data_IF_991292651215
#
_entry.id   IF_991292651215
#
_cell.length_a   1.000
_cell.length_b   1.000
_cell.length_c   1.000
_cell.angle_alpha   90.00
_cell.angle_beta   90.00
_cell.angle_gamma   90.00
#
_symmetry.space_group_name_H-M   'P 1'
#
loop_
_entity.id
_entity.type
_entity.pdbx_description
1 polymer ?
#
# COMPACT_ATOMS: atom_id res chain seq x y z
N UNK A 1 -3.21 3.02 -9.21
CA UNK A 1 -3.68 2.13 -8.48
C UNK A 1 -3.08 1.78 -7.15
N UNK A 2 -4.13 2.08 -6.22
CA UNK A 2 -3.50 1.23 -5.15
C UNK A 2 -4.33 0.41 -5.01
N UNK A 3 -4.06 -1.02 -4.61
CA UNK A 3 -4.70 -2.17 -4.36
C UNK A 3 -5.45 -2.03 -3.26
N UNK A 4 -6.63 -3.07 -3.15
CA UNK A 4 -7.71 -2.73 -1.89
C UNK A 4 -7.31 -3.31 -0.77
N UNK A 5 -6.29 -4.25 -0.82
CA UNK A 5 -5.55 -5.04 0.25
C UNK A 5 -4.06 -4.54 0.13
N UNK A 6 -3.54 -4.61 0.89
CA UNK A 6 -2.16 -4.46 1.24
C UNK A 6 -1.38 -5.79 1.15
N UNK A 7 -2.41 -7.27 1.45
CA UNK A 7 -1.49 -8.34 1.71
C UNK A 7 -1.77 -9.15 0.72
N UNK A 8 -0.86 -9.91 -0.30
CA UNK A 8 -0.75 -10.30 -1.05
C UNK A 8 -1.94 -11.88 -1.31
N UNK A 9 -1.90 -12.32 -0.89
CA UNK A 9 -2.69 -13.68 -0.39
C UNK A 9 -4.12 -13.07 -0.93
N UNK A 10 -4.49 -11.81 -0.59
CA UNK A 10 -6.15 -11.53 -0.94
C UNK A 10 -6.37 -11.27 -2.35
N UNK A 11 -5.33 -11.40 -3.58
CA UNK A 11 -5.53 -11.39 -4.48
C UNK A 11 -5.40 -13.12 -5.24
N UNK A 12 -5.97 -13.18 -6.40
CA UNK A 12 -5.67 -14.23 -7.56
C UNK A 12 -4.86 -13.47 -8.64
N UNK A 13 -4.50 -14.64 -9.33
CA UNK A 13 -3.72 -14.59 -10.43
C UNK A 13 -4.49 -13.97 -11.23
N UNK A 14 -5.86 -14.18 -11.58
CA UNK A 14 -6.99 -13.65 -12.44
C UNK A 14 -6.88 -12.14 -12.27
N UNK A 15 -7.01 -11.69 -10.93
CA UNK A 15 -7.17 -10.41 -10.85
C UNK A 15 -5.89 -9.54 -11.09
N UNK A 16 -4.90 -10.02 -10.86
CA UNK A 16 -3.80 -9.38 -11.43
C UNK A 16 -2.70 -9.62 -12.73
N UNK A 17 -2.89 -10.76 -12.75
CA UNK A 17 -2.85 -10.68 -14.87
C UNK A 17 -3.21 -9.81 -15.71
N UNK A 18 -4.31 -9.13 -15.60
CA UNK A 18 -4.57 -7.89 -16.42
C UNK A 18 -3.99 -7.05 -16.49
N UNK A 19 -2.89 -6.74 -15.41
CA UNK A 19 -1.65 -5.74 -14.97
C UNK A 19 -0.02 -5.99 -16.13
N UNK A 20 0.11 -5.08 -16.57
CA UNK A 20 1.45 -5.03 -17.40
C UNK A 20 2.46 -5.18 -16.10
N UNK A 21 2.14 -3.80 -15.12
CA UNK A 21 3.56 -3.32 -14.23
C UNK A 21 2.64 -3.42 -12.91
N UNK A 22 2.99 -3.98 -12.19
CA UNK A 22 3.02 -4.24 -10.57
C UNK A 22 4.05 -4.07 -9.35
N UNK A 23 4.08 -2.43 -8.89
CA UNK A 23 4.82 -2.03 -8.02
C UNK A 23 4.66 -2.14 -6.13
N UNK A 24 4.89 -3.21 -5.68
CA UNK A 24 4.90 -3.08 -4.59
C UNK A 24 5.59 -2.83 -3.48
N UNK A 25 4.85 -1.96 -2.71
CA UNK A 25 5.33 -1.28 -1.55
C UNK A 25 5.09 -1.40 -0.36
N UNK A 26 5.20 -1.63 1.04
CA UNK A 26 5.02 -1.77 1.89
C UNK A 26 3.78 -2.70 2.16
N UNK A 27 3.64 -3.86 1.51
CA UNK A 27 3.35 -5.04 1.61
C UNK A 27 3.39 -6.11 2.57
N UNK A 28 2.46 -6.47 2.29
CA UNK A 28 1.72 -7.84 3.96
C UNK A 28 1.94 -8.93 2.84
N UNK A 29 1.81 -10.42 3.63
CA UNK A 29 1.44 -11.54 3.14
C UNK A 29 1.24 -12.24 3.77
N UNK A 30 0.36 -13.29 4.09
CA UNK A 30 -0.33 -14.55 5.45
C UNK A 30 0.47 -15.42 5.21
N UNK A 31 0.46 -16.19 3.91
CA UNK A 31 1.65 -17.56 3.85
C UNK A 31 2.48 -16.53 2.34
N UNK A 32 3.59 -16.55 3.00
CA UNK A 32 4.73 -16.37 2.54
C UNK A 32 5.19 -17.02 0.94
N UNK A 33 5.26 -18.41 0.91
CA UNK A 33 5.23 -19.59 -0.25
C UNK A 33 3.82 -19.30 -1.65
N UNK A 34 2.63 -19.41 -1.01
CA UNK A 34 1.83 -18.55 -2.02
C UNK A 34 2.28 -17.38 -2.49
N UNK A 35 2.09 -16.20 -1.73
CA UNK A 35 2.80 -15.10 -2.08
C UNK A 35 3.53 -14.73 -3.62
N UNK A 36 5.35 -15.66 -2.96
CA UNK A 36 5.76 -15.66 -4.02
C UNK A 36 5.70 -16.31 -5.45
N UNK A 37 5.06 -17.91 -5.02
CA UNK A 37 4.35 -18.89 -6.31
C UNK A 37 3.60 -17.74 -7.00
N UNK A 38 2.69 -16.62 -6.52
CA UNK A 38 1.19 -15.84 -7.39
C UNK A 38 2.55 -14.95 -7.93
N UNK A 39 3.40 -14.63 -7.14
CA UNK A 39 4.57 -13.49 -8.12
C UNK A 39 5.01 -13.87 -9.12
N UNK A 40 5.66 -15.32 -9.27
CA UNK A 40 6.55 -16.55 -10.18
C UNK A 40 5.45 -16.64 -11.34
N UNK A 41 4.06 -16.81 -11.25
CA UNK A 41 3.10 -17.14 -12.38
C UNK A 41 2.69 -15.92 -12.71
N UNK A 42 2.41 -15.05 -12.29
CA UNK A 42 2.01 -13.50 -12.85
C UNK A 42 3.45 -13.17 -13.54
N UNK A 43 4.77 -13.10 -13.15
CA UNK A 43 6.07 -12.92 -14.26
C UNK A 43 6.35 -13.36 -15.37
N UNK A 44 5.88 -14.97 -14.67
CA UNK A 44 5.80 -16.15 -16.16
C UNK A 44 4.86 -15.67 -17.48
N UNK A 45 3.81 -14.67 -17.30
CA UNK A 45 2.21 -14.36 -17.79
C UNK A 45 2.85 -13.28 -18.35
N UNK A 46 4.11 -12.57 -18.00
CA UNK A 46 4.83 -11.38 -19.07
C UNK A 46 3.87 -10.46 -18.08
N UNK A 47 3.79 -9.94 -16.62
CA UNK A 47 3.49 -8.97 -15.54
C UNK A 47 4.88 -9.00 -15.29
N UNK A 48 5.29 -7.75 -15.09
CA UNK A 48 6.46 -7.15 -14.99
C UNK A 48 6.02 -6.91 -13.48
N UNK A 49 7.28 -7.11 -12.45
CA UNK A 49 7.02 -7.08 -10.82
C UNK A 49 8.25 -6.10 -10.22
N UNK A 50 7.52 -5.10 -10.10
CA UNK A 50 8.98 -4.48 -9.31
C UNK A 50 8.61 -4.05 -7.81
N UNK A 51 9.76 -4.19 -6.70
CA UNK A 51 9.57 -4.76 -5.58
C UNK A 51 10.51 -3.39 -4.48
N UNK A 52 9.66 -2.52 -4.01
CA UNK A 52 10.19 -1.89 -3.38
C UNK A 52 10.57 -2.58 -1.98
N UNK A 53 12.15 -2.28 -1.58
CA UNK A 53 13.15 -2.71 -0.54
C UNK A 53 12.77 -2.50 0.44
N UNK A 54 12.07 -0.93 1.05
CA UNK A 54 12.11 -0.30 1.93
C UNK A 54 10.91 -0.77 2.32
N UNK A 55 9.81 -1.09 2.10
CA UNK A 55 8.59 -1.80 2.13
C UNK A 55 8.45 -3.19 2.98
N UNK A 56 9.65 -3.79 2.73
CA UNK A 56 9.52 -5.26 2.68
C UNK A 56 9.30 -5.58 4.03
N UNK A 57 8.07 -6.90 3.97
CA UNK A 57 7.91 -7.56 5.29
C UNK A 57 9.16 -8.45 6.14
N UNK A 58 8.75 -8.00 7.80
CA UNK A 58 9.92 -8.82 8.33
C UNK A 58 9.28 -10.48 8.60
N UNK A 59 10.26 -11.29 8.02
CA UNK A 59 9.68 -12.64 8.36
C UNK A 59 9.95 -12.76 10.16
N UNK A 60 8.71 -13.75 10.48
CA UNK A 60 8.41 -13.09 11.85
C UNK A 60 9.88 -14.51 12.61
N UNK A 61 9.67 -15.89 11.77
CA UNK A 61 11.21 -16.60 12.29
C UNK A 61 12.44 -16.35 12.23
N UNK A 62 12.93 -15.79 11.69
CA UNK A 62 14.28 -14.87 11.55
C UNK A 62 14.46 -13.49 11.98
N UNK A 63 13.30 -13.13 11.78
CA UNK A 63 13.39 -11.08 12.30
C UNK A 63 14.05 -10.47 11.52
N UNK A 64 14.49 -11.00 10.18
CA UNK A 64 14.99 -10.39 8.91
C UNK A 64 14.03 -9.78 7.42
N UNK A 65 14.38 -9.09 6.67
CA UNK A 65 13.91 -8.56 5.87
C UNK A 65 13.92 -9.36 4.49
N UNK A 66 12.99 -10.17 4.40
CA UNK A 66 13.83 -11.40 3.25
C UNK A 66 12.39 -11.66 2.47
N UNK A 67 12.44 -11.56 0.90
CA UNK A 67 11.64 -12.13 0.39
C UNK A 67 12.15 -12.41 -0.74
N UNK A 68 11.12 -13.93 -1.49
CA UNK A 68 12.22 -14.38 -2.66
C UNK A 68 13.69 -14.87 -2.86
N UNK A 69 14.09 -15.22 -1.36
CA UNK A 69 15.42 -14.98 -1.39
C UNK A 69 16.23 -14.08 -1.19
N UNK A 70 15.64 -12.79 -1.92
CA UNK A 70 16.43 -11.94 -1.49
C UNK A 70 16.67 -11.20 0.15
N UNK A 71 17.82 -10.67 0.60
CA UNK A 71 17.86 -10.34 1.54
C UNK A 71 18.33 -9.13 1.80
N UNK A 72 17.41 -7.86 2.93
CA UNK A 72 18.00 -6.91 2.55
C UNK A 72 18.64 -6.24 4.25
N UNK A 73 19.04 -5.26 3.70
CA UNK A 73 19.97 -4.52 5.04
C UNK A 73 19.96 -3.50 4.88
N UNK A 74 20.07 -2.41 6.22
CA UNK A 74 19.49 -0.93 6.12
C UNK A 74 21.08 0.30 6.16
N UNK A 75 21.41 1.36 5.66
CA UNK A 75 22.34 2.13 5.80
C UNK A 75 21.59 3.41 6.03
N UNK A 76 22.65 4.34 6.79
CA UNK A 76 22.15 5.34 6.88
C UNK A 76 23.44 6.46 6.37
N UNK A 77 22.77 7.03 5.72
CA UNK A 77 24.17 8.17 4.97
C UNK A 77 23.91 9.68 5.76
N UNK A 78 24.89 10.10 6.25
CA UNK A 78 24.52 11.01 7.47
C UNK A 78 24.97 12.81 6.95
N UNK A 79 26.61 12.73 6.08
CA UNK A 79 27.35 13.43 6.21
C UNK A 79 27.92 13.45 4.08
N UNK A 80 27.04 13.35 4.00
CA UNK A 80 26.47 13.39 2.32
C UNK A 80 26.04 11.75 1.70
N UNK A 81 26.03 11.72 0.43
CA UNK A 81 25.54 10.38 0.03
C UNK A 81 26.59 9.99 -1.11
N UNK A 82 26.66 8.47 -0.88
CA UNK A 82 27.46 7.67 -2.13
C UNK A 82 27.48 7.87 -3.85
N UNK A 83 28.27 7.98 -4.57
CA UNK A 83 28.01 7.82 -5.91
C UNK A 83 27.16 6.44 -5.87
N UNK A 84 26.17 6.67 -6.80
CA UNK A 84 25.57 5.74 -7.22
C UNK A 84 26.44 5.01 -8.50
N UNK A 85 26.11 3.78 -8.96
CA UNK A 85 26.63 3.67 -10.17
C UNK A 85 25.36 2.58 -10.93
N UNK A 86 24.51 3.29 -12.31
CA UNK A 86 23.49 2.23 -12.45
C UNK A 86 23.69 2.21 -13.87
N UNK A 87 23.64 0.65 -14.56
CA UNK A 87 24.29 -0.04 -15.38
C UNK A 87 25.96 0.60 -16.18
N UNK A 88 26.65 0.94 -14.99
CA UNK A 88 28.25 0.80 -14.59
C UNK A 88 28.30 2.79 -15.42
N UNK A 89 27.38 2.88 -14.77
CA UNK A 89 27.37 4.92 -15.29
C UNK A 89 27.20 5.29 -13.68
N UNK A 90 28.24 6.21 -13.09
CA UNK A 90 27.92 7.30 -12.33
C UNK A 90 27.04 7.97 -12.13
N UNK A 91 26.18 7.94 -11.43
CA UNK A 91 24.81 8.97 -10.47
C UNK A 91 25.65 9.63 -9.30
N UNK A 92 25.49 11.25 -9.29
CA UNK A 92 25.83 11.60 -8.17
C UNK A 92 24.56 12.08 -7.76
N UNK A 93 23.66 12.06 -6.78
CA UNK A 93 22.97 12.52 -6.29
C UNK A 93 22.59 13.87 -5.70
N UNK A 94 21.70 14.66 -5.70
CA UNK A 94 21.78 15.52 -4.76
C UNK A 94 21.22 15.67 -3.38
N UNK A 95 21.89 16.20 -2.44
CA UNK A 95 21.09 16.05 -0.85
C UNK A 95 19.96 16.69 -1.14
N UNK A 96 19.64 16.30 0.36
CA UNK A 96 17.76 16.88 1.04
C UNK A 96 18.68 17.96 1.05
N UNK A 97 17.50 19.06 1.07
CA UNK A 97 17.19 20.56 1.18
C UNK A 97 17.71 21.00 2.47
N UNK A 98 17.47 19.92 3.40
CA UNK A 98 17.95 19.82 4.90
C UNK A 98 19.00 19.14 5.06
N UNK A 99 20.00 20.01 4.75
CA UNK A 99 21.08 19.84 4.61
C UNK A 99 22.04 18.67 5.90
N UNK A 100 21.06 18.44 6.86
CA UNK A 100 21.36 17.42 8.26
C UNK A 100 20.48 16.17 8.29
N UNK A 101 19.58 16.14 6.93
CA UNK A 101 18.96 15.41 7.20
C UNK A 101 19.58 14.21 6.56
N UNK A 102 19.10 12.79 7.49
CA UNK A 102 19.68 11.04 7.09
C UNK A 102 19.07 10.82 6.12
N UNK A 103 19.65 10.28 5.08
CA UNK A 103 19.25 9.59 4.16
C UNK A 103 19.39 7.96 5.25
N UNK A 104 17.91 7.38 5.40
CA UNK A 104 18.08 5.81 5.62
C UNK A 104 17.59 4.84 4.68
N UNK A 105 18.46 3.92 4.09
CA UNK A 105 18.13 3.42 2.84
C UNK A 105 18.54 1.55 2.99
N UNK A 106 17.49 0.98 1.63
CA UNK A 106 17.86 -0.67 2.30
C UNK A 106 18.40 -1.20 0.91
N UNK A 107 19.46 -1.56 1.03
CA UNK A 107 20.20 -2.65 0.29
C UNK A 107 20.40 -4.08 -0.26
N UNK A 108 20.35 -4.87 -0.93
CA UNK A 108 20.21 -5.90 -0.90
C UNK A 108 21.90 -6.54 -1.21
N UNK A 109 21.54 -8.06 -0.27
CA UNK A 109 22.85 -8.61 -0.05
C UNK A 109 23.11 -9.88 -0.85
N UNK A 110 21.97 -10.43 -1.51
CA UNK A 110 22.58 -11.67 -2.29
C UNK A 110 21.55 -11.79 -3.75
N UNK A 111 21.35 -10.07 -4.32
CA UNK A 111 20.38 -10.14 -5.15
C UNK A 111 21.79 -10.79 -6.58
N UNK A 112 21.20 -11.66 -7.34
CA UNK A 112 21.50 -12.30 -8.29
C UNK A 112 22.25 -11.78 -9.27
N UNK A 113 21.09 -10.63 -10.20
CA UNK A 113 21.87 -9.80 -10.67
C UNK A 113 21.64 -8.21 -10.85
N UNK A 114 22.60 -7.32 -10.53
CA UNK A 114 22.93 -5.89 -10.13
C UNK A 114 23.09 -5.36 -11.35
N UNK A 115 21.96 -4.29 -11.45
CA UNK A 115 21.90 -3.20 -12.66
C UNK A 115 22.35 -2.27 -12.01
N UNK A 116 22.49 -1.31 -10.13
CA UNK A 116 22.52 -0.65 -9.53
C UNK A 116 23.28 -1.10 -8.26
N UNK A 117 24.03 -0.04 -8.36
CA UNK A 117 25.20 -0.85 -6.91
C UNK A 117 26.33 1.01 -6.19
N UNK A 118 26.46 0.84 -5.37
CA UNK A 118 27.52 1.72 -4.48
C UNK A 118 28.13 1.14 -3.62
N UNK A 119 29.36 1.72 -3.69
CA UNK A 119 30.36 1.57 -2.61
C UNK A 119 30.23 2.11 -1.01
N UNK A 120 29.81 1.09 0.11
CA UNK A 120 29.96 1.35 1.41
C UNK A 120 31.34 0.82 2.19
N UNK A 121 32.45 1.50 3.07
CA UNK A 121 33.76 1.01 3.26
C UNK A 121 34.46 0.09 2.31
N UNK A 122 34.30 0.30 0.60
CA UNK A 122 34.86 -0.66 0.09
C UNK A 122 34.35 -1.62 -0.58
N UNK A 123 33.18 -2.00 0.13
CA UNK A 123 32.05 -3.13 -0.10
C UNK A 123 31.27 -2.21 -1.41
N UNK A 124 30.73 -3.53 -2.46
CA UNK A 124 29.78 -3.06 -3.13
C UNK A 124 28.16 -3.68 -2.52
N UNK A 125 27.59 -2.58 -2.56
CA UNK A 125 26.07 -3.15 -1.90
C UNK A 125 25.65 -2.64 -3.39
N UNK A 126 24.70 -3.93 -3.66
CA UNK A 126 23.63 -3.79 -4.37
C UNK A 126 21.94 -2.96 -3.96
N UNK A 127 21.29 -2.33 -5.31
CA UNK A 127 20.27 -1.57 -4.51
C UNK A 127 19.03 -1.90 -5.73
N UNK A 128 19.63 -1.84 -7.16
CA UNK A 128 18.73 -2.16 -7.97
C UNK A 128 19.00 -3.83 -8.82
N UNK A 129 18.06 -4.68 -9.11
CA UNK A 129 18.64 -5.48 -10.03
C UNK A 129 17.69 -6.84 -9.75
N UNK A 130 17.54 -7.74 -10.53
CA UNK A 130 16.68 -9.06 -10.69
C UNK A 130 16.81 -10.05 -10.14
N UNK A 131 15.54 -10.96 -9.51
CA UNK A 131 15.77 -12.25 -9.14
C UNK A 131 14.96 -13.59 -9.77
N UNK A 132 14.36 -13.16 -11.04
CA UNK A 132 13.84 -14.02 -11.25
C UNK A 132 13.70 -13.49 -13.05
N UNK A 133 13.89 -14.53 -13.78
CA UNK A 133 13.37 -14.04 -15.34
C UNK A 133 13.75 -12.26 -15.49
N UNK A 134 13.73 -11.70 -16.46
CA UNK A 134 13.11 -10.44 -16.53
C UNK A 134 12.13 -9.22 -16.16
N UNK A 135 11.06 -10.05 -15.56
CA UNK A 135 9.71 -9.36 -14.94
C UNK A 135 9.70 -9.48 -13.80
N UNK A 136 11.09 -9.97 -12.65
CA UNK A 136 10.25 -9.47 -11.21
C UNK A 136 12.30 -8.98 -11.01
N UNK A 137 12.19 -6.84 -10.64
CA UNK A 137 13.13 -6.76 -9.92
C UNK A 137 13.05 -6.04 -8.81
N UNK A 138 14.10 -5.48 -8.02
CA UNK A 138 13.87 -5.66 -6.72
C UNK A 138 14.43 -3.89 -7.09
N UNK A 139 14.26 -3.07 -6.38
CA UNK A 139 14.35 -1.26 -5.94
C UNK A 139 14.75 -1.14 -4.72
N UNK A 140 16.18 -0.63 -4.09
CA UNK A 140 16.30 0.11 -3.18
C UNK A 140 16.35 1.40 -2.70
N UNK A 141 17.28 2.05 -1.48
CA UNK A 141 17.37 3.27 -1.60
C UNK A 141 16.44 4.26 -1.50
N UNK A 142 15.17 3.57 -1.22
CA UNK A 142 14.09 4.46 -1.29
C UNK A 142 14.18 5.21 -1.83
N UNK A 143 14.48 4.74 -3.25
CA UNK A 143 14.53 6.43 -4.08
C UNK A 143 13.26 6.94 -4.67
N UNK A 144 12.10 6.62 -4.46
CA UNK A 144 10.83 7.32 -4.61
C UNK A 144 10.90 8.47 -3.67
N UNK A 145 10.92 8.05 -2.27
CA UNK A 145 10.90 9.35 -1.40
C UNK A 145 12.09 10.16 -1.65
N UNK A 146 13.49 9.50 -2.23
CA UNK A 146 14.53 10.32 -2.17
C UNK A 146 14.62 11.69 -3.40
N UNK A 147 13.67 11.35 -4.84
CA UNK A 147 13.31 11.89 -5.98
C UNK A 147 12.10 12.86 -5.29
N UNK A 148 11.47 12.91 -4.55
CA UNK A 148 9.97 13.53 -4.44
C UNK A 148 11.70 14.67 -2.80
N UNK A 149 12.25 14.64 -2.20
CA UNK A 149 12.40 15.26 -1.24
C UNK A 149 14.15 16.20 -2.00
N UNK A 150 14.65 15.62 -3.10
CA UNK A 150 15.87 16.31 -2.97
C UNK A 150 15.43 16.60 -5.09
N UNK A 151 14.59 16.53 -5.71
CA UNK A 151 14.25 16.83 -6.83
C UNK A 151 15.23 16.57 -7.65
N UNK A 152 15.52 15.41 -7.15
CA UNK A 152 16.92 14.41 -8.26
C UNK A 152 16.62 14.19 -9.44
N UNK A 153 17.08 14.30 -10.50
CA UNK A 153 16.63 14.03 -11.73
C UNK A 153 17.50 12.94 -12.36
N UNK A 154 18.43 12.50 -11.59
CA UNK A 154 19.12 11.49 -11.75
C UNK A 154 18.92 10.42 -10.97
N UNK A 155 18.36 10.68 -9.46
CA UNK A 155 17.66 9.76 -9.01
C UNK A 155 16.20 8.85 -9.59
N UNK A 156 15.57 10.07 -10.00
CA UNK A 156 14.03 10.02 -10.68
C UNK A 156 14.81 8.92 -12.44
N UNK A 157 15.90 9.11 -12.81
CA UNK A 157 16.14 8.39 -14.27
C UNK A 157 16.56 7.25 -14.09
N UNK A 158 16.80 6.66 -12.60
CA UNK A 158 17.24 5.25 -12.37
C UNK A 158 15.67 4.40 -12.41
N UNK A 159 14.50 5.27 -11.67
CA UNK A 159 13.33 5.08 -11.03
C UNK A 159 12.07 4.99 -12.91
N UNK A 160 12.94 6.04 -13.71
CA UNK A 160 12.14 5.92 -15.25
C UNK A 160 12.88 4.75 -15.84
N UNK A 161 14.17 4.25 -15.82
CA UNK A 161 14.33 3.39 -16.78
C UNK A 161 13.65 2.38 -16.37
N UNK A 162 13.46 2.17 -14.50
CA UNK A 162 13.18 0.19 -14.62
C UNK A 162 11.91 0.56 -14.26
N UNK A 163 11.53 1.70 -14.15
CA UNK A 163 9.60 1.65 -14.59
C UNK A 163 9.23 1.70 -16.07
N UNK A 164 9.71 2.44 -16.82
CA UNK A 164 9.47 3.22 -17.90
C UNK A 164 9.63 2.21 -18.80
N UNK A 165 10.67 0.96 -19.30
CA UNK A 165 10.64 0.69 -19.64
C UNK A 165 9.03 -0.19 -19.88
N UNK A 166 8.67 -0.70 -18.97
CA UNK A 166 7.02 -1.26 -18.89
C UNK A 166 6.01 -0.38 -19.14
N UNK A 167 6.22 0.60 -18.77
CA UNK A 167 4.88 1.70 -19.38
C UNK A 167 4.87 2.04 -20.46
N UNK A 168 5.65 1.62 -21.68
CA UNK A 168 5.64 2.20 -22.64
C UNK A 168 4.85 1.23 -23.77
N UNK A 169 4.63 -0.25 -22.91
CA UNK A 169 3.94 -1.27 -23.55
C UNK A 169 2.07 -0.97 -23.00
N UNK A 170 2.10 0.02 -22.03
CA UNK A 170 0.96 0.31 -21.78
C UNK A 170 0.09 1.08 -23.29
N UNK A 171 -1.15 0.20 -22.75
CA UNK A 171 -2.07 1.29 -23.96
C UNK A 171 -2.34 3.02 -23.88
N UNK A 172 -2.52 3.13 -24.86
CA UNK A 172 -2.17 4.96 -25.06
C UNK A 172 -3.69 5.72 -23.98
N UNK A 173 -3.53 5.88 -22.54
CA UNK A 173 -4.46 6.41 -21.53
C UNK A 173 -4.91 7.36 -22.09
N UNK A 174 -6.43 8.01 -22.77
CA UNK A 174 -6.64 9.32 -22.35
C UNK A 174 -6.94 9.90 -20.87
N UNK A 175 -6.57 10.54 -20.69
CA UNK A 175 -6.69 11.27 -19.49
C UNK A 175 -8.04 12.01 -19.66
N UNK A 176 -9.04 11.81 -18.72
CA UNK A 176 -10.25 13.08 -18.59
C UNK A 176 -10.04 13.57 -17.48
N UNK A 177 -9.94 14.97 -17.31
CA UNK A 177 -10.33 15.39 -16.57
C UNK A 177 -11.88 15.48 -16.04
N UNK A 178 -11.66 15.18 -14.71
CA UNK A 178 -12.82 15.22 -13.63
C UNK A 178 -12.57 15.95 -12.65
N UNK A 179 -13.96 16.77 -11.76
CA UNK A 179 -13.94 17.06 -10.67
C UNK A 179 -14.41 16.54 -9.59
N UNK A 180 -13.70 16.10 -8.45
CA UNK A 180 -13.41 15.42 -7.50
C UNK A 180 -13.88 16.16 -6.25
N UNK A 181 -14.94 16.18 -5.38
CA UNK A 181 -15.28 17.08 -3.81
C UNK A 181 -15.68 16.04 -3.32
N UNK A 182 -15.13 15.83 -1.91
CA UNK A 182 -14.74 15.82 -0.80
C UNK A 182 -15.63 16.59 0.35
N UNK A 183 -16.29 16.00 0.93
CA UNK A 183 -17.27 16.55 2.00
C UNK A 183 -18.23 15.62 3.06
N UNK A 184 -18.55 16.19 3.95
CA UNK A 184 -19.65 15.64 5.13
C UNK A 184 -20.26 14.70 4.29
N UNK A 185 -21.36 15.02 3.45
CA UNK A 185 -22.07 14.07 2.50
C UNK A 185 -21.99 13.33 1.73
N UNK A 186 -20.60 13.02 2.10
CA UNK A 186 -19.53 11.89 0.69
C UNK A 186 -18.82 12.61 -0.32
N UNK A 187 -18.52 11.83 -1.14
CA UNK A 187 -17.70 12.03 -3.12
C UNK A 187 -18.76 13.01 -3.92
N UNK A 188 -18.65 13.66 -4.04
CA UNK A 188 -19.10 14.44 -5.47
C UNK A 188 -18.01 14.47 -6.48
N UNK A 189 -18.45 13.94 -7.93
CA UNK A 189 -17.39 13.76 -8.87
C UNK A 189 -18.43 13.93 -9.80
N UNK A 190 -17.58 14.94 -10.62
CA UNK A 190 -18.27 15.19 -12.05
C UNK A 190 -16.87 14.74 -12.94
N UNK A 191 -18.35 14.28 -14.41
CA UNK A 191 -17.69 13.17 -14.92
C UNK A 191 -17.74 14.02 -16.53
N UNK A 192 -17.47 14.81 -17.66
CA UNK A 192 -17.58 15.18 -18.82
C UNK A 192 -18.19 13.68 -19.75
N UNK A 193 -17.85 12.59 -19.43
CA UNK A 193 -18.05 11.13 -20.35
C UNK A 193 -18.44 9.80 -19.26
N UNK A 194 -19.04 9.07 -20.14
CA UNK A 194 -19.83 7.88 -19.25
C UNK A 194 -17.93 6.70 -19.41
N UNK A 195 -18.17 6.29 -18.32
CA UNK A 195 -17.55 5.38 -17.93
C UNK A 195 -15.98 5.46 -17.80
N UNK A 196 -15.72 6.58 -17.26
CA UNK A 196 -14.46 7.01 -16.41
C UNK A 196 -14.05 6.65 -15.60
N UNK A 197 -12.59 5.78 -15.73
CA UNK A 197 -12.33 5.02 -14.05
C UNK A 197 -11.25 5.94 -13.71
N UNK A 198 -11.69 6.82 -12.06
CA UNK A 198 -11.01 7.65 -11.37
C UNK A 198 -10.06 7.02 -10.54
N UNK A 199 -9.21 7.60 -9.76
CA UNK A 199 -7.84 7.13 -9.37
C UNK A 199 -8.36 6.66 -7.71
N UNK A 200 -9.69 6.81 -7.09
CA UNK A 200 -10.49 6.29 -6.41
C UNK A 200 -10.14 4.73 -6.41
N UNK A 201 -10.30 4.26 -5.24
CA UNK A 201 -11.07 2.80 -5.14
C UNK A 201 -12.46 2.48 -4.72
N UNK A 202 -12.64 1.49 -5.40
CA UNK A 202 -14.28 1.12 -5.68
C UNK A 202 -14.03 0.72 -3.57
N UNK A 203 -15.37 0.43 -3.18
CA UNK A 203 -15.76 0.12 -1.94
C UNK A 203 -17.39 -0.22 -1.53
N UNK A 204 -17.56 -1.41 -1.07
CA UNK A 204 -18.97 -2.11 -1.31
C UNK A 204 -19.76 -1.08 -0.25
N UNK A 205 -19.32 0.24 0.28
CA UNK A 205 -20.01 0.63 1.17
C UNK A 205 -20.63 1.91 0.39
N UNK A 206 -20.06 2.15 -0.36
CA UNK A 206 -20.11 3.19 -1.53
C UNK A 206 -21.69 2.72 -2.08
N UNK A 207 -22.75 3.66 -2.04
CA UNK A 207 -23.80 4.15 -2.33
C UNK A 207 -24.20 5.30 -3.33
N UNK A 208 -24.62 5.31 -4.64
CA UNK A 208 -25.23 6.22 -5.32
C UNK A 208 -26.63 6.03 -5.88
N UNK A 209 -27.71 7.41 -6.47
CA UNK A 209 -28.37 7.20 -7.34
C UNK A 209 -27.88 7.35 -8.66
N UNK A 210 -26.84 7.74 -9.41
CA UNK A 210 -26.13 7.37 -10.44
C UNK A 210 -25.62 5.95 -10.58
N UNK A 211 -25.73 5.71 -11.95
CA UNK A 211 -24.74 4.54 -11.94
C UNK A 211 -23.20 4.54 -11.60
N UNK A 212 -22.92 3.73 -10.63
CA UNK A 212 -21.55 3.59 -10.45
C UNK A 212 -21.11 2.14 -10.44
N UNK A 213 -19.55 1.56 -10.89
CA UNK A 213 -19.16 0.23 -10.97
C UNK A 213 -17.54 0.04 -10.20
N UNK A 214 -17.22 -1.16 -10.33
CA UNK A 214 -15.66 -1.18 -9.91
C UNK A 214 -15.25 -2.10 -11.43
N UNK A 215 -14.08 -1.60 -11.33
CA UNK A 215 -13.56 -2.40 -12.90
C UNK A 215 -11.45 -1.87 -12.08
N UNK A 216 -11.01 -3.14 -12.35
CA UNK A 216 -9.95 -3.20 -11.68
C UNK A 216 -9.90 -2.60 -9.78
N UNK A 217 -11.07 -3.01 -9.00
CA UNK A 217 -10.79 -2.62 -8.12
C UNK A 217 -10.73 -0.72 -8.10
N UNK A 218 -11.06 -0.22 -9.39
CA UNK A 218 -11.18 1.50 -9.46
C UNK A 218 -13.06 1.60 -9.50
N UNK A 219 -13.01 3.06 -8.90
CA UNK A 219 -14.13 3.42 -8.94
C UNK A 219 -14.58 4.04 -10.26
N UNK A 220 -15.67 3.55 -11.46
CA UNK A 220 -15.74 4.21 -12.19
C UNK A 220 -17.48 4.94 -12.42
N UNK A 221 -17.05 6.08 -12.62
CA UNK A 221 -18.36 6.86 -13.42
C UNK A 221 -18.98 7.25 -14.33
N UNK A 222 -20.67 7.51 -14.71
CA UNK A 222 -21.01 7.86 -15.99
C UNK A 222 -20.60 9.63 -16.04
N UNK A 223 -21.09 10.16 -17.73
CA UNK A 223 -21.09 11.38 -17.57
C UNK A 223 -22.31 12.11 -16.61
N UNK A 224 -21.75 13.11 -16.01
CA UNK A 224 -22.56 14.21 -15.16
C UNK A 224 -22.11 14.17 -13.82
N UNK A 225 -23.49 14.05 -12.91
CA UNK A 225 -22.51 14.96 -11.86
C UNK A 225 -23.34 13.19 -10.55
N UNK A 226 -22.32 12.49 -10.03
CA UNK A 226 -22.21 11.64 -9.28
C UNK A 226 -22.34 12.22 -8.09
N UNK A 227 -23.11 11.29 -7.23
CA UNK A 227 -23.50 11.82 -5.63
C UNK A 227 -23.12 10.61 -4.93
N UNK A 228 -21.51 9.92 -4.34
CA UNK A 228 -21.85 8.98 -3.54
C UNK A 228 -21.95 9.32 -2.00
N UNK A 229 -22.34 8.71 -1.36
CA UNK A 229 -22.38 8.61 0.15
C UNK A 229 -21.76 6.99 0.41
N UNK A 230 -21.75 7.24 2.19
CA UNK A 230 -21.33 6.08 2.76
C UNK A 230 -22.53 5.45 3.13
N UNK A 231 -22.90 3.88 2.87
CA UNK A 231 -23.84 3.18 3.35
C UNK A 231 -23.00 2.01 4.30
N UNK A 232 -22.82 1.51 5.49
CA UNK A 232 -22.46 1.00 6.06
C UNK A 232 -23.61 -0.02 6.68
N UNK A 233 -23.14 -1.41 5.83
CA UNK A 233 -23.89 -2.57 6.54
C UNK A 233 -23.68 -2.48 7.83
N UNK A 234 -25.15 -2.98 8.24
CA UNK A 234 -25.23 -3.45 9.46
C UNK A 234 -25.14 -2.51 10.62
N UNK A 235 -25.13 -1.30 10.18
CA UNK A 235 -24.79 0.22 11.04
C UNK A 235 -26.31 -0.22 11.80
N UNK A 236 -27.76 -0.03 11.61
CA UNK A 236 -28.74 -0.03 12.33
C UNK A 236 -28.76 -1.09 13.38
N UNK A 237 -28.09 -2.38 12.96
CA UNK A 237 -28.15 -3.76 13.84
C UNK A 237 -27.34 -3.26 14.52
N UNK A 238 -26.12 -3.02 14.40
CA UNK A 238 -24.96 -2.80 15.66
C UNK A 238 -25.51 -1.69 16.31
N UNK A 239 -26.10 -0.79 16.32
CA UNK A 239 -26.46 0.35 17.03
C UNK A 239 -27.74 0.04 17.61
N UNK A 240 -28.66 -1.12 17.38
CA UNK A 240 -29.66 -2.08 18.27
C UNK A 240 -29.54 -3.04 19.57
N UNK A 241 -27.70 -3.22 19.13
CA UNK A 241 -27.07 -4.44 19.71
C UNK A 241 -26.60 -3.59 20.99
N UNK A 242 -25.99 -1.98 20.65
CA UNK A 242 -25.24 -1.32 21.22
C UNK A 242 -26.34 -1.21 22.20
N UNK A 243 -27.41 -0.13 22.03
CA UNK A 243 -28.93 0.48 23.01
C UNK A 243 -29.32 -0.72 23.61
N UNK A 244 -29.49 -1.79 23.03
CA UNK A 244 -29.81 -3.07 24.16
C UNK A 244 -28.99 -3.74 25.01
N UNK A 245 -27.61 -4.07 24.86
CA UNK A 245 -26.34 -3.89 26.10
C UNK A 245 -26.81 -3.21 27.14
N UNK A 246 -26.48 -1.49 26.73
CA UNK A 246 -27.23 0.02 27.55
C UNK A 246 -28.20 -0.32 28.57
N UNK A 247 -29.33 -1.13 28.00
CA UNK A 247 -30.68 -1.23 28.35
C UNK A 247 -30.30 -2.53 29.58
N UNK A 248 -29.81 -3.46 29.32
CA UNK A 248 -29.20 -4.39 30.20
C UNK A 248 -28.44 -4.03 31.56
N UNK A 249 -27.24 -3.70 30.79
CA UNK A 249 -26.70 -2.76 32.04
C UNK A 249 -27.10 -2.01 32.88
N UNK A 250 -27.99 -1.06 32.77
CA UNK A 250 -29.18 0.03 33.68
C UNK A 250 -29.84 -1.29 34.63
N UNK A 251 -30.49 -2.14 33.93
CA UNK A 251 -31.03 -2.95 34.59
C UNK A 251 -30.34 -3.77 35.44
N UNK A 252 -29.14 -4.15 35.60
CA UNK A 252 -28.68 -4.82 35.74
C UNK A 252 -27.97 -3.91 37.30
N UNK A 253 -27.56 -2.41 36.81
CA UNK A 253 -27.36 -2.02 38.35
C UNK A 253 -28.72 -1.36 39.04
N UNK A 254 -29.87 -1.05 38.44
CA UNK A 254 -31.22 -0.70 39.48
C UNK A 254 -31.75 -2.34 39.92
N UNK A 255 -31.11 -3.24 39.66
CA UNK A 255 -31.29 -5.07 40.29
C UNK A 255 -30.66 -4.72 41.52
N UNK A 256 -29.00 -4.69 41.65
CA UNK A 256 -28.06 -4.87 42.42
C UNK A 256 -28.75 -3.54 43.35
N UNK A 257 -28.97 -2.74 43.00
CA UNK A 257 -29.62 -1.33 44.42
C UNK A 257 -30.55 -1.50 44.75
N UNK A 258 -31.39 -2.31 44.03
CA UNK A 258 -32.74 -2.79 44.70
C UNK A 258 -32.36 -4.10 45.50
N UNK A 259 -31.08 -5.17 45.27
CA UNK A 259 -30.96 -5.95 46.21
C UNK A 259 -30.42 -5.78 47.69
N UNK A 260 -29.56 -4.56 47.36
CA UNK A 260 -28.71 -4.27 48.23
C UNK A 260 -29.64 -3.58 49.01
N UNK A 261 -30.81 -2.56 48.61
CA UNK A 261 -31.47 -2.12 49.74
C UNK A 261 -32.36 -2.86 50.81
N UNK A 262 -32.72 -4.28 49.91
CA UNK A 262 -33.45 -5.54 51.23
C UNK A 262 -32.53 -6.15 51.85
N UNK A 263 -31.46 -5.61 51.65
CA UNK A 263 -30.48 -6.76 53.10
C UNK A 263 -29.99 -5.59 54.01
N UNK A 264 -29.96 -4.44 53.78
CA UNK A 264 -30.17 -3.54 54.46
C UNK A 264 -31.37 -3.16 55.34
N UNK A 265 -32.53 -3.39 54.56
CA UNK A 265 -33.68 -3.49 55.53
C UNK A 265 -33.74 -4.58 56.59
N UNK A 266 -33.72 -5.62 55.73
CA UNK A 266 -32.93 -6.78 56.77
C UNK A 266 -32.26 -7.06 58.16
N UNK A 267 -31.34 -6.34 57.90
CA UNK A 267 -30.47 -5.96 59.15
C UNK A 267 -30.79 -5.30 60.02
N UNK A 268 -31.72 -4.20 59.62
CA UNK A 268 -32.63 -2.96 60.70
C UNK A 268 -33.57 -3.67 61.44
N UNK A 269 -33.99 -4.41 60.78
CA UNK A 269 -35.45 -5.47 61.32
C UNK A 269 -35.02 -6.43 63.21
N UNK A 270 -33.67 -6.92 62.71
CA UNK A 270 -32.89 -7.64 63.69
C UNK A 270 -32.31 -6.93 64.51
N UNK A 271 -32.32 -5.75 64.99
CA UNK A 271 -31.78 -4.82 65.64
C UNK A 271 -32.41 -4.22 67.15
#
# INVERSE_FOLDING_TARGET
>A
CTGASDTINDYTFEELSGYKVIYLSGFSYTDKEAAEELLYRLADAGVHIVIAADGLPTERTTGQKEFMGVYCQTVTFQNGYPILYYKNKEVITNLFADGDAKWNVTYFLNLPETDAYFYDNNQELSFVGRVYNDNISFIGLNLPYHVFESMDEKAKYIMDCELGAYLNELPGRRIVPITVVTGAKGIRIISPEDGVGTTLAYHDIFSSEQHIYSENHLLYVDAGETQITFSYPYFVQGLLVSLFGVACYVAFIIFLCRRNRREVDKQSVNV
#
